data_IF_098637451996
#
_entry.id   IF_098637451996
#
_cell.length_a   1.000
_cell.length_b   1.000
_cell.length_c   1.000
_cell.angle_alpha   90.00
_cell.angle_beta   90.00
_cell.angle_gamma   90.00
#
_symmetry.space_group_name_H-M   'P 1'
#
loop_
_entity.id
_entity.type
_entity.pdbx_description
1 polymer ?
#
# COMPACT_ATOMS: atom_id res chain seq x y z
N UNK A 1 13.21 -34.33 -39.53
CA UNK A 1 11.71 -33.67 -39.65
C UNK A 1 11.35 -34.27 -38.82
N UNK A 2 10.77 -33.67 -37.29
CA UNK A 2 10.01 -33.79 -35.96
C UNK A 2 8.91 -33.19 -36.51
N UNK A 3 7.87 -33.88 -36.02
CA UNK A 3 6.45 -33.63 -36.47
C UNK A 3 6.10 -32.79 -35.53
N UNK A 4 5.43 -31.59 -35.64
CA UNK A 4 4.55 -30.84 -34.10
C UNK A 4 3.58 -31.70 -33.69
N UNK A 5 3.55 -31.70 -32.06
CA UNK A 5 3.11 -32.37 -30.73
C UNK A 5 1.62 -31.54 -31.18
N UNK A 6 0.34 -31.86 -31.13
CA UNK A 6 -0.75 -31.48 -31.47
C UNK A 6 -1.26 -31.41 -29.92
N UNK A 7 -2.08 -30.21 -29.44
CA UNK A 7 -2.76 -30.24 -28.14
C UNK A 7 -3.79 -30.52 -28.03
N UNK A 8 -3.48 -31.98 -27.15
CA UNK A 8 -4.47 -32.71 -26.63
C UNK A 8 -5.56 -31.74 -25.54
N UNK A 9 -6.62 -31.41 -26.42
CA UNK A 9 -7.69 -30.86 -25.41
C UNK A 9 -8.21 -31.88 -24.21
N UNK A 10 -8.20 -32.05 -23.21
CA UNK A 10 -8.78 -33.41 -22.27
C UNK A 10 -10.03 -32.39 -22.20
N UNK A 11 -10.94 -32.54 -22.68
CA UNK A 11 -12.12 -32.36 -22.42
C UNK A 11 -12.96 -33.01 -21.28
N UNK A 12 -12.78 -33.19 -19.99
CA UNK A 12 -13.40 -33.72 -19.00
C UNK A 12 -14.85 -33.32 -19.21
N UNK A 13 -15.80 -34.50 -19.87
CA UNK A 13 -16.91 -34.49 -19.27
C UNK A 13 -17.70 -34.62 -18.35
N UNK A 14 -17.60 -33.56 -17.45
CA UNK A 14 -18.09 -33.91 -15.88
C UNK A 14 -19.54 -34.56 -16.07
N UNK A 15 -20.27 -35.66 -15.85
CA UNK A 15 -21.14 -36.54 -15.35
C UNK A 15 -22.32 -35.67 -15.37
N UNK A 16 -23.54 -35.43 -16.42
CA UNK A 16 -24.15 -34.78 -16.51
C UNK A 16 -25.22 -33.31 -15.67
N UNK A 17 -24.30 -33.70 -14.06
CA UNK A 17 -24.98 -32.32 -13.24
C UNK A 17 -24.60 -31.01 -13.66
N UNK A 18 -25.78 -30.17 -13.65
CA UNK A 18 -26.06 -28.53 -13.76
C UNK A 18 -24.66 -28.14 -12.95
N UNK A 19 -23.86 -27.19 -13.18
CA UNK A 19 -22.41 -26.77 -12.18
C UNK A 19 -23.46 -25.62 -11.52
N UNK A 20 -23.58 -26.17 -10.25
CA UNK A 20 -23.75 -25.73 -8.89
C UNK A 20 -23.40 -24.27 -9.09
N UNK A 21 -23.83 -23.42 -8.66
CA UNK A 21 -24.31 -21.53 -8.98
C UNK A 21 -23.87 -21.26 -7.39
N UNK A 22 -22.94 -19.81 -7.40
CA UNK A 22 -23.20 -19.33 -6.09
C UNK A 22 -24.00 -18.13 -6.50
N UNK A 23 -24.87 -18.76 -5.50
CA UNK A 23 -26.25 -18.07 -5.03
C UNK A 23 -25.96 -16.67 -3.85
N UNK A 24 -24.90 -16.66 -3.48
CA UNK A 24 -24.47 -15.92 -2.09
C UNK A 24 -23.40 -15.44 -2.36
N UNK A 25 -23.65 -14.23 -2.44
CA UNK A 25 -22.08 -12.54 -2.25
C UNK A 25 -22.15 -12.23 -1.28
N UNK A 26 -21.47 -12.45 -0.29
CA UNK A 26 -21.20 -11.34 0.91
C UNK A 26 -19.78 -10.49 0.59
N UNK A 27 -20.59 -9.09 0.74
CA UNK A 27 -19.45 -7.82 0.10
C UNK A 27 -19.25 -7.22 1.67
N UNK A 28 -17.96 -7.43 2.57
CA UNK A 28 -17.77 -7.09 3.16
C UNK A 28 -16.96 -5.48 3.22
N UNK A 29 -16.53 -5.09 1.87
CA UNK A 29 -15.65 -4.03 1.41
C UNK A 29 -16.66 -2.64 2.35
N UNK A 30 -15.81 -2.05 3.16
CA UNK A 30 -15.72 -0.65 3.84
C UNK A 30 -15.69 0.26 3.19
N UNK A 31 -17.02 1.06 2.08
CA UNK A 31 -16.99 1.75 1.00
C UNK A 31 -16.45 3.30 1.70
N UNK A 32 -16.21 3.84 3.18
CA UNK A 32 -15.53 4.56 3.89
C UNK A 32 -14.16 5.00 3.98
N UNK A 33 -13.67 3.57 3.28
CA UNK A 33 -12.06 3.91 3.40
C UNK A 33 -12.03 4.27 1.82
N UNK A 34 -12.58 4.18 1.25
CA UNK A 34 -12.74 4.33 -0.42
C UNK A 34 -12.07 6.28 -0.45
N UNK A 35 -10.72 6.95 -1.09
CA UNK A 35 -10.56 7.95 -1.30
C UNK A 35 -10.63 7.78 -2.86
N UNK A 36 -11.60 8.66 -3.70
CA UNK A 36 -11.98 8.97 -4.65
C UNK A 36 -11.77 10.75 -4.72
N UNK A 37 -10.58 10.73 -6.30
CA UNK A 37 -9.97 12.41 -6.28
C UNK A 37 -10.78 13.09 -7.23
N UNK A 38 -11.56 12.08 -8.19
CA UNK A 38 -11.99 12.70 -9.82
C UNK A 38 -13.30 12.48 -10.12
N UNK A 39 -14.02 11.13 -9.28
CA UNK A 39 -15.34 10.58 -9.86
C UNK A 39 -16.37 10.56 -8.52
N UNK A 40 -17.37 10.60 -8.30
CA UNK A 40 -18.28 10.44 -7.08
C UNK A 40 -18.10 8.46 -7.02
N UNK A 41 -18.30 8.46 -5.37
CA UNK A 41 -18.65 6.55 -5.46
C UNK A 41 -19.82 5.93 -6.78
N UNK A 42 -20.52 5.85 -6.95
CA UNK A 42 -21.65 5.39 -8.00
C UNK A 42 -20.83 5.74 -9.41
N UNK A 43 -20.04 6.41 -10.06
CA UNK A 43 -19.84 6.55 -10.84
C UNK A 43 -18.24 5.83 -11.07
N UNK A 44 -17.40 5.28 -9.60
CA UNK A 44 -16.23 4.13 -10.00
C UNK A 44 -16.95 3.35 -9.55
N UNK A 45 -18.30 2.87 -9.08
CA UNK A 45 -19.10 1.71 -9.15
C UNK A 45 -19.34 0.93 -10.57
N UNK A 46 -20.13 2.36 -11.63
CA UNK A 46 -20.78 1.76 -12.60
C UNK A 46 -19.21 1.80 -13.59
N UNK A 47 -18.26 2.16 -13.41
CA UNK A 47 -17.35 2.28 -13.79
C UNK A 47 -16.52 0.39 -13.77
N UNK A 48 -16.44 0.14 -12.57
CA UNK A 48 -16.26 -1.02 -12.59
C UNK A 48 -17.56 -2.18 -12.70
N UNK A 49 -18.62 -1.77 -12.87
CA UNK A 49 -19.49 -2.69 -13.31
C UNK A 49 -19.84 -2.86 -14.91
N UNK A 50 -19.46 -1.72 -15.73
CA UNK A 50 -19.00 -1.88 -17.52
C UNK A 50 -18.35 -2.95 -17.89
N UNK A 51 -17.28 -3.44 -16.90
CA UNK A 51 -16.17 -4.24 -17.05
C UNK A 51 -15.25 -3.60 -18.22
N UNK A 52 -15.54 -1.98 -18.12
CA UNK A 52 -14.24 -1.43 -19.45
C UNK A 52 -13.03 -0.79 -18.52
N UNK A 53 -11.71 -1.22 -18.73
CA UNK A 53 -10.75 -1.42 -18.13
C UNK A 53 -10.53 -0.20 -18.48
N UNK A 54 -10.59 0.95 -19.22
CA UNK A 54 -10.52 2.39 -19.56
C UNK A 54 -11.67 2.86 -19.05
N UNK A 55 -12.58 2.86 -18.37
CA UNK A 55 -13.19 3.51 -17.50
C UNK A 55 -12.88 3.41 -16.38
N UNK A 56 -12.16 2.10 -16.09
CA UNK A 56 -11.73 2.19 -14.27
C UNK A 56 -10.20 2.28 -14.49
N UNK A 57 -9.80 2.71 -15.66
CA UNK A 57 -7.98 3.45 -15.39
C UNK A 57 -8.53 4.86 -15.35
N UNK A 58 -9.97 5.70 -15.14
CA UNK A 58 -9.91 7.05 -14.96
C UNK A 58 -10.31 7.61 -13.95
N UNK A 59 -10.56 6.16 -13.10
CA UNK A 59 -10.80 6.25 -11.17
C UNK A 59 -9.56 6.88 -10.96
N UNK A 60 -9.04 8.34 -9.95
CA UNK A 60 -7.82 8.16 -9.19
C UNK A 60 -7.82 8.08 -7.91
N UNK A 61 -7.43 7.99 -7.38
CA UNK A 61 -7.22 7.54 -6.10
C UNK A 61 -7.22 6.56 -5.16
N UNK A 62 -7.67 6.21 -3.90
CA UNK A 62 -7.21 4.56 -3.09
C UNK A 62 -8.41 4.21 -3.21
N UNK A 63 -8.85 3.01 -4.00
CA UNK A 63 -10.33 2.27 -4.06
C UNK A 63 -10.05 0.73 -4.17
N UNK A 64 -11.02 0.75 -3.59
CA UNK A 64 -11.38 -1.17 -3.63
C UNK A 64 -13.41 -1.17 -4.24
N UNK A 65 -13.25 -1.83 -5.57
CA UNK A 65 -14.46 -1.43 -5.61
C UNK A 65 -15.10 -3.13 -5.71
N UNK A 66 -16.55 -3.78 -5.49
CA UNK A 66 -16.56 -4.62 -6.02
C UNK A 66 -18.40 -4.58 -6.44
N UNK A 67 -18.58 -5.01 -8.23
CA UNK A 67 -20.16 -4.94 -8.56
C UNK A 67 -20.40 -6.19 -8.94
N UNK A 68 -21.82 -6.19 -8.51
CA UNK A 68 -22.70 -7.53 -9.39
C UNK A 68 -23.45 -7.28 -10.41
N UNK A 69 -23.03 -7.95 -11.41
CA UNK A 69 -24.04 -7.72 -12.68
C UNK A 69 -24.55 -9.21 -13.35
N UNK A 70 -25.90 -9.35 -12.70
CA UNK A 70 -26.40 -10.72 -13.01
C UNK A 70 -25.62 -12.39 -12.23
N UNK A 71 -24.78 -12.96 -13.08
CA UNK A 71 -23.98 -13.57 -12.78
C UNK A 71 -22.61 -13.77 -12.78
N UNK A 72 -22.42 -12.49 -13.05
CA UNK A 72 -20.87 -12.18 -12.98
C UNK A 72 -20.84 -10.96 -11.92
N UNK A 73 -19.38 -10.72 -11.11
CA UNK A 73 -18.83 -10.15 -10.52
C UNK A 73 -17.76 -9.63 -10.80
N UNK A 74 -17.47 -8.41 -10.81
CA UNK A 74 -16.36 -7.85 -11.16
C UNK A 74 -15.43 -6.62 -10.16
N UNK A 75 -14.53 -6.76 -9.69
CA UNK A 75 -14.06 -6.51 -8.76
C UNK A 75 -12.28 -5.68 -9.63
N UNK A 76 -12.69 -4.34 -8.64
CA UNK A 76 -11.25 -3.59 -8.90
C UNK A 76 -10.31 -2.83 -7.98
N UNK A 77 -9.06 -2.55 -8.11
CA UNK A 77 -8.44 -2.05 -6.34
C UNK A 77 -7.06 -1.41 -6.71
N UNK A 78 -6.77 -0.24 -6.60
CA UNK A 78 -6.37 0.57 -6.21
C UNK A 78 -5.04 0.05 -5.67
N UNK A 79 -3.41 0.11 -5.50
CA UNK A 79 -2.70 -0.31 -4.59
C UNK A 79 -3.15 -0.09 -3.24
N UNK A 80 -3.53 1.26 -2.83
CA UNK A 80 -3.71 1.66 -0.91
C UNK A 80 -5.23 0.94 -0.91
N UNK A 81 -5.41 -0.06 -1.46
CA UNK A 81 -6.77 -0.89 -0.40
C UNK A 81 -6.63 -1.79 -1.14
N UNK A 82 -6.56 -2.91 -0.17
CA UNK A 82 -6.22 -4.69 -0.28
C UNK A 82 -8.03 -5.21 -0.60
N UNK A 83 -8.56 -6.13 -1.16
CA UNK A 83 -9.77 -6.50 -1.38
C UNK A 83 -9.24 -8.29 -2.21
N UNK A 84 -9.61 -8.96 -1.17
CA UNK A 84 -9.32 -10.35 -1.19
C UNK A 84 -10.89 -11.23 -0.85
N UNK A 85 -10.98 -12.13 -2.00
CA UNK A 85 -11.99 -13.03 -1.97
C UNK A 85 -12.10 -14.70 -1.48
N UNK A 86 -12.78 -15.19 -0.93
CA UNK A 86 -13.05 -16.53 0.05
C UNK A 86 -13.77 -17.49 -1.14
N UNK A 87 -14.25 -18.37 -1.38
CA UNK A 87 -15.26 -19.22 -1.93
C UNK A 87 -15.69 -20.38 -0.83
N UNK A 88 -16.83 -20.36 -0.24
CA UNK A 88 -16.79 -21.40 0.86
C UNK A 88 -18.16 -22.22 0.36
N UNK A 89 -17.41 -23.52 0.58
CA UNK A 89 -18.57 -24.40 0.13
C UNK A 89 -19.53 -24.97 1.50
N UNK A 90 -20.82 -24.45 0.53
CA UNK A 90 -21.91 -24.75 1.21
C UNK A 90 -23.10 -26.29 1.20
N UNK A 91 -24.07 -26.71 1.86
CA UNK A 91 -24.11 -27.35 1.50
C UNK A 91 -26.01 -26.74 0.92
N UNK A 92 -26.17 -26.12 0.61
CA UNK A 92 -27.55 -25.43 -0.49
C UNK A 92 -26.70 -24.79 -1.17
N UNK A 93 -25.13 -24.73 -1.18
CA UNK A 93 -24.47 -23.79 -2.63
C UNK A 93 -22.81 -22.85 -1.71
N UNK A 94 -22.30 -23.19 -3.26
CA UNK A 94 -21.32 -22.28 -2.58
C UNK A 94 -21.41 -20.86 -2.24
N UNK A 95 -20.55 -19.97 -1.81
CA UNK A 95 -20.61 -18.20 -0.90
C UNK A 95 -19.80 -17.93 -1.16
N UNK A 96 -19.92 -16.72 -2.14
CA UNK A 96 -18.41 -16.03 -2.32
C UNK A 96 -18.25 -14.57 -1.28
N UNK A 97 -17.30 -14.80 -0.42
CA UNK A 97 -16.93 -13.89 0.61
C UNK A 97 -16.33 -12.89 0.04
N UNK A 98 -16.51 -11.40 -0.07
CA UNK A 98 -15.08 -10.59 -0.20
C UNK A 98 -15.18 -9.51 0.72
N UNK A 99 -13.76 -9.36 1.19
CA UNK A 99 -13.33 -8.81 2.62
C UNK A 99 -11.93 -7.65 1.91
N UNK A 100 -11.24 -7.09 2.68
CA UNK A 100 -10.13 -6.31 3.34
C UNK A 100 -9.40 -7.07 3.49
N UNK A 101 -9.71 -7.71 4.84
CA UNK A 101 -8.52 -8.99 5.69
C UNK A 101 -9.49 -10.47 5.90
N UNK A 102 -8.25 -11.06 5.95
CA UNK A 102 -8.54 -12.42 6.20
C UNK A 102 -9.52 -12.53 7.56
N UNK A 103 -9.25 -11.61 8.65
CA UNK A 103 -9.80 -11.36 10.04
C UNK A 103 -11.45 -11.36 9.88
N UNK A 104 -11.42 -10.83 8.67
CA UNK A 104 -13.29 -10.35 8.14
C UNK A 104 -14.06 -11.51 7.54
N UNK A 105 -12.99 -11.97 6.80
CA UNK A 105 -13.72 -13.77 6.25
C UNK A 105 -13.90 -14.66 7.03
N UNK A 106 -12.54 -14.70 8.10
CA UNK A 106 -12.64 -15.73 9.28
C UNK A 106 -14.03 -15.39 9.99
N UNK A 107 -14.46 -14.31 10.53
CA UNK A 107 -15.82 -14.26 11.28
C UNK A 107 -16.91 -14.25 10.42
N UNK A 108 -17.06 -14.00 8.99
CA UNK A 108 -17.88 -13.59 8.61
C UNK A 108 -18.40 -15.73 7.91
N UNK A 109 -17.20 -16.74 8.50
CA UNK A 109 -17.20 -17.87 8.29
C UNK A 109 -17.83 -18.53 9.33
N UNK A 110 -17.70 -17.84 10.64
CA UNK A 110 -17.72 -18.51 12.13
C UNK A 110 -19.39 -18.34 11.90
N UNK A 111 -19.86 -17.20 11.63
CA UNK A 111 -21.12 -16.61 11.40
C UNK A 111 -22.10 -17.70 10.78
N UNK A 112 -21.58 -18.20 9.83
CA UNK A 112 -22.31 -19.41 8.55
C UNK A 112 -22.14 -20.78 9.37
N UNK A 113 -21.53 -21.14 10.39
CA UNK A 113 -20.78 -22.30 10.76
C UNK A 113 -20.00 -23.21 9.81
N UNK A 114 -18.91 -22.38 9.36
CA UNK A 114 -17.83 -22.89 8.52
C UNK A 114 -16.53 -22.78 8.15
N UNK A 115 -16.55 -22.22 9.60
CA UNK A 115 -14.75 -21.61 9.90
C UNK A 115 -14.19 -22.42 9.63
N UNK A 116 -14.15 -23.81 9.75
CA UNK A 116 -13.43 -25.06 9.90
C UNK A 116 -12.82 -24.95 8.06
N UNK A 117 -13.29 -24.60 7.15
CA UNK A 117 -12.92 -23.97 5.67
C UNK A 117 -11.45 -23.36 5.24
N UNK A 118 -11.57 -22.33 6.58
CA UNK A 118 -10.51 -21.21 6.57
C UNK A 118 -8.97 -21.53 6.36
N UNK A 119 -8.49 -21.24 5.44
CA UNK A 119 -6.81 -21.88 5.28
C UNK A 119 -6.62 -20.22 4.20
N UNK A 120 -5.30 -19.86 5.08
CA UNK A 120 -4.84 -18.53 4.11
C UNK A 120 -4.67 -18.61 2.77
N UNK A 121 -4.63 -19.71 2.21
CA UNK A 121 -3.87 -20.18 1.12
C UNK A 121 -4.81 -20.21 0.03
N UNK A 122 -6.12 -20.57 0.92
CA UNK A 122 -7.70 -20.80 -0.32
C UNK A 122 -8.36 -19.05 -0.27
N UNK A 123 -7.28 -17.94 0.07
CA UNK A 123 -8.36 -16.43 0.67
C UNK A 123 -7.38 -16.04 -0.65
N UNK A 124 -8.31 -15.90 -1.59
CA UNK A 124 -7.21 -14.86 -2.94
C UNK A 124 -7.26 -13.34 -3.28
N UNK A 125 -5.92 -12.99 -3.19
CA UNK A 125 -5.99 -11.53 -3.25
C UNK A 125 -6.46 -10.68 -4.48
N UNK A 126 -7.84 -9.84 -5.14
CA UNK A 126 -7.58 -9.25 -6.36
C UNK A 126 -6.53 -8.59 -6.26
N UNK A 127 -5.38 -8.83 -7.47
CA UNK A 127 -4.56 -7.89 -7.84
C UNK A 127 -4.93 -5.98 -8.21
N UNK A 128 -3.64 -5.48 -7.22
CA UNK A 128 -4.28 -4.03 -7.86
C UNK A 128 -3.42 -3.50 -9.05
N UNK A 129 -4.22 -2.54 -9.76
CA UNK A 129 -4.19 -2.51 -10.88
C UNK A 129 -5.24 -3.36 -12.33
N UNK A 130 -5.53 -4.33 -11.85
CA UNK A 130 -6.02 -5.11 -12.26
C UNK A 130 -8.47 -4.92 -12.28
N UNK A 131 -8.70 -5.23 -13.25
CA UNK A 131 -10.15 -5.92 -13.48
C UNK A 131 -10.17 -7.14 -13.31
N UNK A 132 -10.77 -7.76 -12.35
CA UNK A 132 -10.87 -9.29 -12.04
C UNK A 132 -12.56 -9.45 -12.56
N UNK A 133 -12.87 -10.72 -13.34
CA UNK A 133 -14.16 -10.65 -13.41
C UNK A 133 -14.29 -12.04 -13.28
N UNK A 134 -15.34 -12.53 -11.86
CA UNK A 134 -15.45 -14.00 -12.26
C UNK A 134 -17.16 -14.14 -12.22
N UNK A 135 -17.47 -15.41 -13.23
CA UNK A 135 -18.10 -15.79 -13.23
C UNK A 135 -19.47 -16.53 -12.07
N UNK A 136 -19.98 -16.73 -11.12
CA UNK A 136 -20.48 -17.35 -10.28
C UNK A 136 -20.95 -18.87 -10.30
N UNK A 137 -20.11 -19.15 -10.52
CA UNK A 137 -20.32 -20.82 -10.59
C UNK A 137 -19.49 -21.72 -9.43
N UNK A 138 -19.58 -22.27 -8.84
CA UNK A 138 -19.43 -22.75 -8.07
C UNK A 138 -18.59 -24.51 -7.89
N UNK A 139 -19.22 -25.03 -8.68
CA UNK A 139 -18.26 -26.18 -9.22
C UNK A 139 -18.13 -26.06 -10.95
N UNK A 140 -17.33 -26.91 -11.45
CA UNK A 140 -16.04 -26.27 -10.35
C UNK A 140 -15.43 -25.10 -10.20
N UNK A 141 -14.80 -24.28 -9.18
CA UNK A 141 -14.34 -23.43 -8.87
C UNK A 141 -14.36 -22.65 -10.15
N UNK A 142 -14.27 -21.35 -9.95
CA UNK A 142 -14.30 -20.14 -11.42
C UNK A 142 -13.17 -19.83 -11.28
N UNK A 143 -12.60 -19.49 -12.53
CA UNK A 143 -11.05 -19.07 -13.18
C UNK A 143 -11.45 -17.55 -13.07
N UNK A 144 -11.04 -16.44 -12.52
CA UNK A 144 -11.00 -15.37 -12.85
C UNK A 144 -10.10 -14.96 -14.31
N UNK A 145 -10.79 -14.00 -14.52
CA UNK A 145 -10.51 -12.66 -15.90
C UNK A 145 -9.66 -12.10 -15.40
N UNK A 146 -8.39 -11.58 -15.87
CA UNK A 146 -7.78 -10.74 -15.19
C UNK A 146 -7.58 -9.63 -16.42
N UNK A 147 -8.28 -8.52 -16.57
CA UNK A 147 -7.59 -7.37 -17.54
C UNK A 147 -6.87 -6.14 -16.91
N UNK A 148 -5.86 -6.13 -17.31
CA UNK A 148 -4.81 -4.90 -16.57
C UNK A 148 -5.48 -3.38 -17.38
N UNK A 149 -5.75 -2.70 -16.41
CA UNK A 149 -6.51 -0.97 -16.12
C UNK A 149 -5.37 -0.76 -16.58
N UNK A 150 -3.88 -0.21 -15.83
CA UNK A 150 -2.67 0.27 -15.60
C UNK A 150 -1.33 -0.20 -15.52
N UNK A 151 -0.99 0.25 -17.08
CA UNK A 151 0.29 -0.30 -17.26
C UNK A 151 0.95 1.13 -18.09
N UNK A 152 1.96 1.65 -17.15
CA UNK A 152 3.00 3.25 -17.31
C UNK A 152 4.06 2.27 -18.26
N UNK A 153 3.97 3.47 -19.31
CA UNK A 153 4.79 3.25 -20.57
C UNK A 153 6.29 4.00 -19.40
N UNK A 154 7.57 3.48 -19.60
CA UNK A 154 8.76 3.46 -19.38
C UNK A 154 9.75 4.37 -20.12
N UNK A 155 10.67 5.54 -19.11
CA UNK A 155 11.72 5.88 -20.14
C UNK A 155 11.19 7.12 -21.07
N UNK A 156 10.18 7.64 -20.80
CA UNK A 156 9.53 8.41 -21.83
C UNK A 156 9.80 10.49 -22.05
N UNK A 157 10.71 10.39 -20.72
CA UNK A 157 10.53 11.56 -20.17
C UNK A 157 12.15 12.29 -20.76
N UNK A 158 12.63 13.18 -21.04
CA UNK A 158 14.14 13.78 -21.09
C UNK A 158 14.92 13.47 -20.33
N UNK A 159 16.20 13.05 -20.30
CA UNK A 159 17.55 12.91 -19.43
C UNK A 159 17.50 14.25 -18.43
N UNK A 160 16.81 14.94 -18.08
CA UNK A 160 16.88 16.39 -17.56
C UNK A 160 16.12 16.07 -16.18
N UNK A 161 17.32 16.24 -14.87
CA UNK A 161 17.09 16.33 -13.54
C UNK A 161 15.83 17.46 -13.42
N UNK A 162 16.32 18.84 -13.61
CA UNK A 162 15.29 19.54 -13.64
C UNK A 162 13.74 19.53 -14.08
N UNK A 163 13.12 19.35 -15.27
CA UNK A 163 12.35 19.07 -16.02
C UNK A 163 11.71 17.73 -15.13
N UNK A 164 12.22 16.76 -15.07
CA UNK A 164 11.79 15.42 -14.66
C UNK A 164 11.09 15.48 -13.13
N UNK A 165 12.17 16.66 -12.16
CA UNK A 165 11.30 17.40 -10.68
C UNK A 165 10.51 17.72 -11.17
N UNK A 166 9.93 19.10 -11.85
CA UNK A 166 9.39 19.80 -11.98
C UNK A 166 7.79 19.15 -12.11
N UNK A 167 8.01 18.19 -13.56
CA UNK A 167 6.97 16.68 -14.10
C UNK A 167 6.09 15.95 -12.80
N UNK A 168 7.53 15.56 -12.18
CA UNK A 168 6.87 14.62 -11.00
C UNK A 168 6.35 15.61 -9.67
N UNK A 169 7.35 16.05 -9.09
CA UNK A 169 6.34 17.28 -7.95
C UNK A 169 4.87 17.95 -8.64
N UNK A 170 4.65 18.21 -9.43
CA UNK A 170 3.54 19.32 -9.92
C UNK A 170 2.45 18.10 -9.74
N UNK A 171 2.57 16.86 -10.43
CA UNK A 171 1.48 15.03 -10.50
C UNK A 171 1.77 15.20 -9.12
N UNK A 172 2.48 15.10 -8.23
CA UNK A 172 2.30 14.80 -6.95
C UNK A 172 1.27 15.60 -6.06
N UNK A 173 1.71 16.98 -6.25
CA UNK A 173 0.79 18.56 -5.72
C UNK A 173 -0.85 18.51 -6.15
N UNK A 174 -0.63 18.08 -7.75
CA UNK A 174 -1.99 17.93 -8.07
C UNK A 174 -2.99 16.58 -6.95
N UNK A 175 -2.55 15.63 -6.95
CA UNK A 175 -2.89 14.40 -6.33
C UNK A 175 -3.09 15.02 -4.92
N UNK A 176 -2.30 15.49 -3.89
CA UNK A 176 -2.59 16.13 -2.87
C UNK A 176 -3.51 17.20 -3.02
N UNK A 177 -3.52 17.80 -3.48
CA UNK A 177 -4.56 19.21 -3.43
C UNK A 177 -5.75 18.29 -3.82
N UNK A 178 -6.40 17.78 -5.00
CA UNK A 178 -7.59 16.90 -4.84
C UNK A 178 -7.81 16.13 -3.45
N UNK A 179 -7.07 15.50 -3.08
CA UNK A 179 -7.19 14.88 -1.31
C UNK A 179 -7.29 16.56 -0.59
N UNK A 180 -6.53 17.72 -0.51
CA UNK A 180 -7.17 18.30 0.39
C UNK A 180 -8.62 18.68 0.26
N UNK A 181 -8.69 19.11 -0.84
CA UNK A 181 -10.42 19.09 -0.81
C UNK A 181 -11.24 18.31 -0.37
N UNK A 182 -11.34 16.71 0.03
CA UNK A 182 -12.14 16.29 0.46
C UNK A 182 -12.12 16.19 1.74
N UNK A 183 -11.23 16.62 2.63
CA UNK A 183 -10.90 17.28 3.97
C UNK A 183 -11.66 18.44 4.19
N UNK A 184 -12.78 18.44 5.07
CA UNK A 184 -13.49 19.69 5.71
C UNK A 184 -12.36 20.77 6.19
N UNK A 185 -12.52 21.82 6.27
CA UNK A 185 -11.64 23.00 6.38
C UNK A 185 -11.23 23.42 7.95
N UNK A 186 -12.39 22.71 8.72
CA UNK A 186 -11.42 22.56 9.77
C UNK A 186 -11.36 21.48 10.57
N UNK A 187 -11.13 20.14 9.64
CA UNK A 187 -10.52 18.84 10.40
C UNK A 187 -8.49 19.32 9.77
N UNK A 188 -7.99 19.22 11.17
CA UNK A 188 -6.56 18.87 10.71
C UNK A 188 -5.88 17.79 10.42
N UNK A 189 -4.62 17.96 9.76
CA UNK A 189 -3.86 16.86 8.65
C UNK A 189 -2.73 16.22 9.41
N UNK A 190 -2.72 15.05 9.45
CA UNK A 190 -1.20 14.61 10.18
C UNK A 190 -0.40 14.38 8.92
N UNK A 191 1.27 14.19 9.09
CA UNK A 191 1.61 13.92 8.03
C UNK A 191 2.70 12.93 9.08
N UNK A 192 3.25 11.71 8.49
CA UNK A 192 3.79 10.63 9.56
C UNK A 192 4.65 11.21 8.71
N UNK A 193 6.21 11.55 9.60
CA UNK A 193 7.40 12.78 9.24
C UNK A 193 8.25 12.05 9.71
N UNK A 194 9.59 11.66 9.08
CA UNK A 194 10.56 10.76 9.40
C UNK A 194 11.54 11.73 9.34
N UNK A 195 11.41 12.98 8.40
CA UNK A 195 12.48 14.33 8.27
C UNK A 195 13.47 13.65 6.72
N UNK A 196 12.25 12.70 6.47
CA UNK A 196 13.27 11.81 4.91
C UNK A 196 13.04 12.58 3.63
N UNK A 197 13.04 12.23 2.79
CA UNK A 197 12.63 13.17 2.03
C UNK A 197 11.30 12.81 1.02
N UNK A 198 10.69 11.63 1.32
CA UNK A 198 9.69 10.91 0.84
C UNK A 198 8.78 11.91 1.84
N UNK A 199 8.64 11.28 2.97
CA UNK A 199 7.48 12.82 4.22
C UNK A 199 7.47 14.03 4.01
N UNK A 200 9.09 14.76 4.05
CA UNK A 200 9.38 15.78 3.77
C UNK A 200 8.52 16.37 2.06
N UNK A 201 9.06 16.00 1.50
CA UNK A 201 8.16 16.79 0.03
C UNK A 201 7.04 16.59 -0.23
N UNK A 202 5.91 15.67 0.91
CA UNK A 202 4.74 15.67 1.51
C UNK A 202 4.61 16.85 2.22
N UNK A 203 4.91 16.75 3.22
CA UNK A 203 4.92 17.79 3.92
C UNK A 203 4.72 19.69 3.81
N UNK A 204 6.12 19.48 2.74
CA UNK A 204 6.09 21.03 1.87
C UNK A 204 5.08 21.14 1.23
N UNK A 205 4.37 20.26 0.10
CA UNK A 205 3.62 20.39 -0.74
C UNK A 205 2.36 20.58 0.22
N UNK A 206 1.65 19.79 1.32
CA UNK A 206 0.47 19.94 2.07
C UNK A 206 0.45 21.87 2.54
N UNK A 207 2.07 22.31 3.50
CA UNK A 207 1.90 23.42 3.92
C UNK A 207 1.73 24.55 2.81
N UNK A 208 2.29 24.11 1.38
CA UNK A 208 2.21 25.36 0.41
C UNK A 208 0.85 25.24 -0.52
N UNK A 209 0.22 23.68 -0.49
CA UNK A 209 -0.94 23.77 -0.91
C UNK A 209 -2.14 24.41 -0.15
N UNK A 210 -2.31 24.20 1.21
CA UNK A 210 -3.21 24.81 2.56
C UNK A 210 -2.99 26.62 2.07
N UNK A 211 -1.86 27.14 2.35
CA UNK A 211 -1.59 28.52 1.99
C UNK A 211 -2.18 28.85 0.92
N UNK A 212 -1.63 28.71 -0.31
CA UNK A 212 -2.16 28.57 -1.91
C UNK A 212 -3.53 28.71 -1.79
N UNK A 213 -4.43 28.42 -0.90
CA UNK A 213 -5.68 28.11 -0.95
C UNK A 213 -6.47 29.28 0.45
N UNK A 214 -5.71 29.78 0.87
CA UNK A 214 -5.47 30.94 2.02
C UNK A 214 -5.91 30.15 3.44
N UNK A 215 -5.84 28.56 3.60
CA UNK A 215 -5.65 28.06 4.93
C UNK A 215 -4.27 28.27 6.20
N UNK A 216 -3.82 28.31 7.04
CA UNK A 216 -2.91 27.88 8.27
C UNK A 216 -2.56 27.17 7.99
N UNK A 217 -1.21 26.94 8.04
CA UNK A 217 -0.23 25.99 8.66
C UNK A 217 -0.35 25.29 10.06
N UNK A 218 -0.91 25.84 10.58
CA UNK A 218 -1.87 25.18 11.84
C UNK A 218 -2.85 24.19 12.05
N UNK A 219 -3.22 23.66 10.78
CA UNK A 219 -4.07 22.37 10.47
C UNK A 219 -2.79 21.34 10.49
N UNK A 220 -1.59 21.69 9.79
CA UNK A 220 -0.72 20.53 10.14
C UNK A 220 0.08 20.62 11.21
N UNK A 221 -0.01 18.81 11.44
CA UNK A 221 1.01 17.85 12.69
C UNK A 221 1.93 17.39 11.49
N UNK A 222 3.30 17.55 12.06
CA UNK A 222 4.03 16.36 11.49
C UNK A 222 4.99 15.35 12.73
N UNK A 223 4.05 13.92 12.39
CA UNK A 223 4.15 13.53 13.47
C UNK A 223 5.24 12.44 13.39
N UNK A 224 6.08 12.67 14.51
CA UNK A 224 7.99 12.13 14.73
C UNK A 224 7.91 11.11 15.65
N UNK A 225 8.26 9.91 15.16
CA UNK A 225 7.97 8.44 16.17
C UNK A 225 9.58 9.00 17.12
N UNK A 226 9.40 8.86 18.32
CA UNK A 226 10.57 8.82 19.75
C UNK A 226 10.05 7.72 20.39
N UNK A 227 11.50 6.87 21.06
CA UNK A 227 11.03 5.96 21.56
C UNK A 227 12.02 6.02 22.94
N UNK A 228 11.53 6.62 23.93
CA UNK A 228 12.22 6.45 25.42
C UNK A 228 13.05 7.82 25.42
N UNK A 229 11.86 8.63 24.52
CA UNK A 229 12.57 10.43 24.18
C UNK A 229 14.12 10.59 23.58
N UNK A 230 13.83 9.37 22.79
CA UNK A 230 14.96 9.02 22.16
C UNK A 230 14.86 8.83 20.87
N UNK A 231 14.94 9.56 19.90
CA UNK A 231 15.12 9.34 17.97
C UNK A 231 16.17 10.26 17.46
N UNK A 232 17.22 9.55 16.73
CA UNK A 232 17.50 10.16 15.33
C UNK A 232 16.84 10.99 14.31
N UNK A 233 15.37 9.83 13.99
CA UNK A 233 14.59 10.55 13.09
C UNK A 233 14.08 11.98 13.93
N UNK A 234 13.47 12.13 15.10
CA UNK A 234 13.30 13.34 15.86
C UNK A 234 13.86 14.60 15.59
N UNK A 235 15.66 13.87 16.25
CA UNK A 235 16.43 15.45 15.60
C UNK A 235 16.40 15.46 13.92
N UNK A 236 16.43 14.73 12.91
CA UNK A 236 16.11 15.02 11.62
C UNK A 236 14.99 15.73 11.35
N UNK A 237 14.09 15.19 11.87
CA UNK A 237 12.67 15.93 11.59
C UNK A 237 12.46 17.36 11.86
N UNK A 238 13.08 17.29 12.96
CA UNK A 238 13.39 18.92 13.89
C UNK A 238 14.47 19.83 12.70
N UNK A 239 15.34 19.28 12.82
CA UNK A 239 16.38 20.01 11.71
C UNK A 239 15.73 20.32 10.05
N UNK A 240 15.06 18.97 9.84
CA UNK A 240 14.39 19.30 8.55
C UNK A 240 13.26 20.56 8.57
N UNK A 241 12.77 20.48 9.73
CA UNK A 241 11.60 21.72 9.82
C UNK A 241 11.88 23.08 10.18
N UNK A 242 13.29 22.88 11.03
CA UNK A 242 14.02 24.22 11.22
C UNK A 242 14.50 24.79 10.16
N UNK A 243 15.12 24.17 8.73
CA UNK A 243 15.65 24.60 7.87
C UNK A 243 14.38 25.60 6.81
N UNK A 244 13.84 25.14 7.10
CA UNK A 244 12.43 25.84 6.39
C UNK A 244 11.23 26.83 7.10
N UNK A 245 11.76 26.92 8.26
CA UNK A 245 10.69 27.59 8.99
C UNK A 245 9.58 26.87 9.50
N UNK A 246 8.84 25.74 9.66
CA UNK A 246 8.11 24.96 10.10
C UNK A 246 8.10 24.22 11.78
N UNK A 247 9.04 24.42 12.01
CA UNK A 247 9.67 23.86 13.21
C UNK A 247 8.33 23.74 14.22
N UNK A 248 7.47 24.32 14.26
CA UNK A 248 6.20 24.65 15.05
C UNK A 248 5.16 23.30 14.91
N UNK A 249 5.31 23.22 13.31
CA UNK A 249 4.35 21.75 12.92
C UNK A 249 4.76 20.56 13.73
N UNK A 250 6.17 19.96 14.49
CA UNK A 250 6.91 18.98 14.82
C UNK A 250 5.78 18.34 16.04
N UNK A 251 5.50 17.45 16.21
CA UNK A 251 5.04 16.68 16.80
C UNK A 251 5.73 15.26 17.24
N UNK A 252 6.56 15.52 18.35
CA UNK A 252 7.31 13.86 18.75
C UNK A 252 6.03 13.67 19.15
N UNK A 253 6.13 11.94 18.88
CA UNK A 253 5.29 11.02 19.38
C UNK A 253 6.19 9.86 20.28
N UNK A 254 6.46 10.23 21.54
CA UNK A 254 6.99 9.64 22.65
C UNK A 254 6.36 8.13 22.97
N UNK A 255 6.88 6.87 22.98
CA UNK A 255 6.59 5.23 23.13
C UNK A 255 7.70 4.75 23.75
N UNK A 256 6.44 4.19 24.59
CA UNK A 256 7.77 3.17 25.69
C UNK A 256 7.93 1.95 25.21
N UNK A 257 9.03 1.56 25.31
CA UNK A 257 9.78 0.34 24.69
C UNK A 257 8.93 -0.70 24.88
N UNK A 258 8.77 -0.72 25.60
CA UNK A 258 8.03 -2.07 26.53
C UNK A 258 6.27 -2.26 25.75
N UNK A 259 5.95 -0.81 24.86
CA UNK A 259 4.58 -0.89 24.75
C UNK A 259 5.07 -1.34 23.01
N UNK A 260 5.75 -1.17 22.44
CA UNK A 260 6.15 -1.48 21.04
C UNK A 260 6.09 -3.27 21.13
N UNK A 261 5.15 -3.72 20.34
CA UNK A 261 4.89 -5.11 19.92
C UNK A 261 4.98 -5.26 18.77
N UNK A 262 5.99 -6.49 18.19
CA UNK A 262 5.57 -7.01 16.68
C UNK A 262 4.75 -7.65 16.26
N UNK A 263 4.34 -8.62 17.23
CA UNK A 263 3.20 -9.25 17.33
C UNK A 263 1.70 -8.77 16.92
N UNK A 264 1.28 -7.21 17.42
CA UNK A 264 0.41 -6.37 17.37
C UNK A 264 0.24 -6.30 15.64
N UNK A 265 1.64 -5.96 15.03
CA UNK A 265 1.86 -5.59 14.00
C UNK A 265 1.54 -6.84 13.31
N UNK A 266 2.00 -7.95 13.21
CA UNK A 266 1.80 -9.32 12.53
C UNK A 266 -0.03 -9.28 12.26
N UNK A 267 -0.46 -9.27 13.54
CA UNK A 267 -2.32 -9.30 13.48
C UNK A 267 -3.06 -7.62 12.29
N UNK A 268 -2.11 -6.53 12.41
CA UNK A 268 -2.46 -5.43 11.75
C UNK A 268 -2.45 -5.75 10.51
N UNK A 269 -1.13 -6.17 9.72
CA UNK A 269 -1.06 -6.53 8.38
C UNK A 269 -1.49 -7.86 7.77
N UNK A 270 -1.84 -8.56 9.05
CA UNK A 270 -1.81 -10.10 8.44
C UNK A 270 -0.75 -10.63 7.29
N UNK A 271 0.49 -10.38 7.96
CA UNK A 271 1.83 -10.81 7.50
C UNK A 271 2.91 -11.25 8.29
N UNK A 272 3.95 -11.97 7.82
CA UNK A 272 4.55 -12.76 8.54
C UNK A 272 6.39 -12.08 8.06
N UNK A 273 6.21 -11.25 6.90
CA UNK A 273 7.53 -10.86 6.15
C UNK A 273 8.56 -10.07 7.16
N UNK A 274 9.64 -10.36 7.64
CA UNK A 274 10.39 -9.50 8.97
C UNK A 274 10.35 -7.98 8.34
N UNK A 275 10.88 -7.75 7.15
CA UNK A 275 10.84 -6.26 7.04
C UNK A 275 9.83 -5.63 6.54
N UNK A 276 8.41 -6.10 6.57
CA UNK A 276 7.23 -5.35 7.21
C UNK A 276 6.91 -5.26 8.09
N UNK A 277 6.80 -6.13 8.83
CA UNK A 277 6.76 -6.24 10.35
C UNK A 277 7.57 -5.54 11.01
N UNK A 278 8.58 -5.43 10.67
CA UNK A 278 9.56 -4.43 11.27
C UNK A 278 9.13 -2.87 11.37
N UNK A 279 8.66 -2.96 9.81
CA UNK A 279 8.16 -1.17 9.39
C UNK A 279 6.91 -1.06 10.07
N UNK A 280 6.02 -2.18 9.79
CA UNK A 280 4.25 -1.73 10.22
C UNK A 280 4.40 -2.14 12.11
N UNK A 281 5.55 -2.09 12.65
CA UNK A 281 5.56 -2.29 13.71
C UNK A 281 5.66 -0.60 14.80
N UNK A 282 6.57 0.05 13.85
CA UNK A 282 6.79 1.17 14.22
C UNK A 282 5.98 2.14 14.24
N UNK A 283 5.14 2.10 13.06
CA UNK A 283 3.89 2.71 12.39
C UNK A 283 3.08 2.47 13.48
N UNK A 284 2.52 1.40 13.83
CA UNK A 284 1.82 1.09 14.87
C UNK A 284 1.89 1.31 15.99
N UNK A 285 3.36 1.55 16.71
CA UNK A 285 3.43 2.11 17.97
C UNK A 285 2.96 3.77 17.64
N UNK A 286 3.39 3.97 17.10
CA UNK A 286 3.40 5.85 16.65
C UNK A 286 1.74 6.06 16.26
N UNK A 287 1.18 5.22 15.36
CA UNK A 287 -0.62 5.36 15.37
C UNK A 287 -1.59 5.28 16.80
N UNK A 288 -0.73 4.35 17.46
CA UNK A 288 -1.25 3.63 18.77
C UNK A 288 -1.72 5.34 19.74
N UNK A 289 -0.40 5.55 19.86
CA UNK A 289 0.20 6.44 20.85
C UNK A 289 -0.43 7.99 20.14
N UNK A 290 -0.73 8.49 18.81
CA UNK A 290 -1.55 9.25 18.00
C UNK A 290 -2.59 9.16 18.58
N UNK A 291 -3.84 7.97 18.42
CA UNK A 291 -5.06 8.33 18.64
C UNK A 291 -5.11 7.89 20.24
N UNK A 292 -4.38 7.58 21.45
CA UNK A 292 -4.56 7.79 22.54
C UNK A 292 -4.36 9.49 22.91
N UNK A 293 -3.47 10.11 22.27
CA UNK A 293 -3.57 11.69 22.66
C UNK A 293 -4.51 12.45 21.99
N UNK A 294 -4.77 11.79 20.49
CA UNK A 294 -5.68 12.83 19.88
C UNK A 294 -6.66 12.08 19.32
N UNK A 295 -7.71 11.78 20.04
CA UNK A 295 -8.86 10.78 19.63
C UNK A 295 -9.61 11.18 18.42
N UNK A 296 -9.72 12.43 18.39
CA UNK A 296 -10.90 13.01 17.47
C UNK A 296 -9.76 13.42 15.92
N UNK A 297 -8.69 12.90 16.06
CA UNK A 297 -7.65 12.61 15.25
C UNK A 297 -8.64 11.86 13.81
N UNK A 298 -8.63 12.65 12.78
CA UNK A 298 -9.24 11.21 11.20
C UNK A 298 -8.11 11.69 9.88
N UNK A 299 -7.18 12.46 9.77
CA UNK A 299 -6.79 12.42 8.34
C UNK A 299 -5.05 12.47 8.51
N UNK A 300 -4.96 11.30 7.77
CA UNK A 300 -3.16 11.32 8.05
C UNK A 300 -2.31 10.87 6.45
N UNK A 301 -1.72 11.13 6.11
CA UNK A 301 -0.77 11.48 4.51
C UNK A 301 0.70 10.80 5.25
N UNK A 302 0.82 10.01 4.60
CA UNK A 302 2.07 9.27 4.30
C UNK A 302 3.27 9.29 3.45
N UNK A 303 4.37 9.21 3.55
CA UNK A 303 5.29 9.66 2.41
C UNK A 303 5.80 8.23 1.48
N UNK A 304 4.99 7.09 2.31
CA UNK A 304 4.88 5.44 1.41
C UNK A 304 5.09 5.60 0.31
N UNK A 305 6.10 4.51 -0.77
CA UNK A 305 6.04 4.30 -2.28
C UNK A 305 7.01 5.73 -2.86
N UNK A 306 7.77 6.58 -2.37
CA UNK A 306 8.48 7.58 -2.60
C UNK A 306 9.50 6.86 -3.28
N UNK A 307 10.50 5.48 -2.55
CA UNK A 307 10.87 4.67 -2.32
C UNK A 307 11.31 3.50 -3.85
N UNK A 308 9.83 3.23 -3.99
CA UNK A 308 9.42 2.26 -4.60
C UNK A 308 9.37 3.52 -6.35
N UNK A 309 8.82 4.40 -6.40
CA UNK A 309 8.74 5.15 -7.76
C UNK A 309 9.83 5.63 -8.30
N UNK A 310 11.30 6.48 -7.18
CA UNK A 310 12.20 6.69 -7.44
C UNK A 310 13.23 5.65 -7.65
N UNK A 311 13.23 4.45 -7.45
CA UNK A 311 13.46 3.35 -6.86
C UNK A 311 14.96 2.84 -6.47
N UNK A 312 14.79 3.63 -5.45
CA UNK A 312 15.44 3.60 -4.27
C UNK A 312 15.54 2.70 -3.36
N UNK A 313 16.09 1.52 -3.59
CA UNK A 313 16.24 0.57 -3.02
C UNK A 313 17.61 0.19 -2.41
N UNK A 314 17.65 -0.63 -1.50
CA UNK A 314 18.87 -0.86 -0.65
C UNK A 314 20.11 -2.25 -1.74
N UNK A 315 20.73 -2.05 -2.62
CA UNK A 315 21.24 -2.73 -3.18
C UNK A 315 22.28 -3.70 -2.26
N UNK A 316 23.53 -2.75 -1.54
CA UNK A 316 24.17 -3.33 -1.13
C UNK A 316 23.74 -4.14 -0.18
N UNK A 317 22.93 -3.89 0.83
CA UNK A 317 22.02 -4.50 2.12
C UNK A 317 21.27 -5.87 1.18
N UNK A 318 20.94 -5.76 0.47
CA UNK A 318 20.57 -7.30 -0.55
C UNK A 318 21.25 -8.02 -1.57
N UNK A 319 21.46 -8.88 -1.29
CA UNK A 319 22.22 -9.73 -2.05
C UNK A 319 21.09 -10.43 -3.27
N UNK A 320 20.12 -10.42 -3.68
CA UNK A 320 19.10 -10.70 -4.62
C UNK A 320 18.73 -9.31 -5.40
N UNK A 321 19.44 -8.34 -4.93
CA UNK A 321 19.07 -7.27 -5.72
C UNK A 321 20.59 -6.84 -6.96
N UNK A 322 20.31 -6.03 -8.01
CA UNK A 322 21.76 -5.83 -8.75
C UNK A 322 20.75 -3.99 -9.24
N UNK A 323 21.90 -3.77 -9.65
CA UNK A 323 21.73 -2.35 -10.51
C UNK A 323 20.77 -2.60 -11.65
N UNK A 324 21.23 -3.87 -12.08
CA UNK A 324 20.19 -4.36 -13.60
C UNK A 324 18.94 -5.00 -13.31
N UNK A 325 18.60 -5.18 -12.15
CA UNK A 325 17.44 -6.24 -11.72
C UNK A 325 16.84 -5.05 -11.35
N UNK A 326 16.97 -3.97 -10.81
CA UNK A 326 15.98 -2.25 -10.24
C UNK A 326 16.11 -1.65 -11.59
N UNK A 327 17.00 -1.51 -12.39
CA UNK A 327 16.47 -0.84 -13.50
C UNK A 327 15.63 -1.15 -14.63
N UNK A 328 16.35 -2.70 -15.02
CA UNK A 328 15.92 -3.41 -16.12
C UNK A 328 14.88 -4.09 -15.81
N UNK A 329 14.31 -4.38 -15.12
CA UNK A 329 13.11 -4.77 -14.26
C UNK A 329 12.22 -4.35 -15.01
N UNK A 330 11.16 -4.50 -15.50
CA UNK A 330 9.82 -4.19 -16.01
C UNK A 330 8.42 -4.04 -15.17
N UNK A 331 8.96 -5.04 -14.37
CA UNK A 331 7.59 -5.26 -12.91
C UNK A 331 8.13 -5.19 -11.94
N UNK A 332 9.50 -4.49 -11.54
CA UNK A 332 9.84 -4.17 -10.71
C UNK A 332 8.53 -3.29 -9.72
N UNK A 333 8.41 -1.91 -10.63
CA UNK A 333 7.22 -1.29 -9.28
C UNK A 333 5.74 -2.13 -8.99
N UNK A 334 5.71 -2.92 -9.63
CA UNK A 334 4.78 -4.09 -9.06
C UNK A 334 5.21 -4.98 -7.80
N UNK A 335 6.20 -5.49 -8.60
CA UNK A 335 6.79 -6.50 -7.49
C UNK A 335 7.12 -5.16 -6.00
N UNK A 336 8.05 -3.96 -5.96
CA UNK A 336 7.99 -2.88 -4.59
C UNK A 336 6.52 -2.79 -3.99
N UNK A 337 5.86 -2.65 -4.89
CA UNK A 337 4.38 -2.70 -4.36
C UNK A 337 3.52 -3.53 -3.96
N UNK A 338 4.36 -4.54 -4.36
CA UNK A 338 3.17 -5.92 -3.48
C UNK A 338 1.99 -6.34 -4.68
N UNK A 339 1.80 -5.59 -5.69
CA UNK A 339 0.60 -5.76 -7.19
C UNK A 339 0.33 -6.86 -7.49
N UNK A 340 1.71 -7.33 -7.63
CA UNK A 340 1.91 -8.94 -8.56
C UNK A 340 1.30 -10.11 -7.82
N UNK A 341 0.80 -10.64 -8.14
CA UNK A 341 -0.33 -11.54 -7.34
C UNK A 341 0.73 -12.98 -7.83
N UNK A 342 1.30 -13.20 -8.20
CA UNK A 342 2.59 -14.13 -9.01
C UNK A 342 3.31 -15.01 -7.99
N UNK A 343 3.99 -14.19 -7.40
CA UNK A 343 4.96 -14.35 -6.52
C UNK A 343 4.25 -15.59 -5.62
N UNK A 344 4.51 -16.60 -5.21
CA UNK A 344 4.59 -17.42 -4.28
C UNK A 344 4.62 -17.31 -2.39
N UNK A 345 5.63 -16.09 -2.52
CA UNK A 345 5.64 -15.89 -1.37
C UNK A 345 4.65 -14.42 -1.01
N UNK A 346 4.04 -14.58 -1.70
CA UNK A 346 2.54 -13.52 -1.19
C UNK A 346 1.44 -14.76 -0.81
N UNK A 347 1.68 -16.16 -0.61
CA UNK A 347 0.39 -16.75 -0.27
C UNK A 347 -0.34 -16.31 0.89
N UNK A 348 0.24 -15.68 1.89
CA UNK A 348 -0.22 -15.16 3.64
C UNK A 348 -0.85 -13.43 2.84
N UNK A 349 0.67 -12.38 2.27
CA UNK A 349 0.12 -10.79 2.10
C UNK A 349 -0.84 -10.58 1.45
N UNK A 350 -0.97 -11.89 0.35
CA UNK A 350 -1.78 -11.72 -0.92
C UNK A 350 -1.88 -10.72 -1.34
N UNK A 351 -0.38 -10.44 -1.96
CA UNK A 351 -0.36 -8.93 -2.49
C UNK A 351 -0.58 -7.84 -2.37
N UNK A 352 -0.65 -7.84 -0.86
CA UNK A 352 -0.72 -6.41 -0.64
C UNK A 352 0.45 -5.11 -0.85
N UNK A 353 -0.13 -3.90 -0.96
CA UNK A 353 1.54 -3.41 -1.26
C UNK A 353 2.22 -2.93 0.32
N UNK A 354 3.97 -3.16 0.06
CA UNK A 354 4.30 -2.44 1.34
C UNK A 354 3.92 -1.38 1.70
N UNK A 355 3.18 -0.47 0.95
CA UNK A 355 2.82 0.56 1.72
C UNK A 355 1.42 0.34 2.45
N UNK A 356 0.52 -0.41 1.89
CA UNK A 356 -0.45 -0.58 2.69
C UNK A 356 -0.18 -1.60 4.12
N UNK A 357 0.59 -2.37 4.22
CA UNK A 357 1.28 -3.23 5.07
C UNK A 357 1.58 -2.12 6.14
N UNK A 358 2.89 -1.05 6.04
CA UNK A 358 3.37 -0.45 6.82
C UNK A 358 2.74 0.75 7.83
N UNK A 359 2.02 1.62 6.78
CA UNK A 359 1.00 2.67 7.22
C UNK A 359 -0.53 2.48 7.49
N UNK A 360 -0.90 1.73 6.17
CA UNK A 360 -2.14 1.81 5.87
C UNK A 360 -3.27 1.10 6.54
N UNK A 361 -3.03 0.01 6.84
CA UNK A 361 -3.43 -1.15 7.59
C UNK A 361 -3.82 -0.60 9.20
N UNK A 362 -2.55 -0.43 10.11
CA UNK A 362 -2.16 -0.05 11.19
C UNK A 362 -3.32 1.62 11.55
N UNK A 363 -3.26 2.43 10.61
CA UNK A 363 -4.08 3.52 10.10
C UNK A 363 -5.58 2.86 10.16
N UNK A 364 -5.86 2.62 9.42
CA UNK A 364 -7.23 1.74 9.51
C UNK A 364 -7.87 0.86 10.59
N UNK A 365 -6.76 0.23 11.18
CA UNK A 365 -7.02 -0.29 12.83
C UNK A 365 -7.55 0.86 13.68
N UNK A 366 -6.64 1.86 13.86
CA UNK A 366 -6.93 2.58 14.52
C UNK A 366 -8.25 3.68 14.23
N UNK A 367 -8.93 3.61 13.08
CA UNK A 367 -10.09 4.72 12.57
C UNK A 367 -9.64 5.41 12.40
N UNK A 368 -7.74 5.69 11.29
CA UNK A 368 -7.74 6.83 10.88
C UNK A 368 -8.28 6.69 9.45
N UNK A 369 -8.10 8.03 8.68
CA UNK A 369 -8.32 8.18 6.82
C UNK A 369 -6.89 8.28 6.34
N UNK A 370 -5.99 7.32 6.20
CA UNK A 370 -4.82 7.18 5.05
C UNK A 370 -4.72 7.86 4.00
N UNK A 371 -3.99 7.81 4.09
CA UNK A 371 -3.82 8.99 2.02
C UNK A 371 -2.04 8.53 2.25
N UNK A 372 -1.58 7.72 1.06
CA UNK A 372 -0.29 7.92 0.55
C UNK A 372 -0.07 8.43 -1.30
N UNK A 373 0.01 9.38 -1.24
CA UNK A 373 -0.29 9.97 -2.87
C UNK A 373 0.65 9.57 -3.87
N UNK A 374 1.50 8.79 -3.56
CA UNK A 374 3.30 8.34 -4.12
C UNK A 374 2.16 7.14 -4.89
N UNK A 375 1.28 6.11 -4.20
CA UNK A 375 0.75 5.58 -4.49
C UNK A 375 -0.67 5.53 -5.40
N UNK A 376 -1.21 6.51 -5.72
CA UNK A 376 -1.50 7.00 -7.12
C UNK A 376 -1.13 6.78 -8.23
N UNK A 377 -1.81 6.18 -9.28
CA UNK A 377 -1.35 5.77 -10.85
C UNK A 377 -0.73 7.14 -11.15
N UNK A 378 -1.31 7.68 -11.50
CA UNK A 378 -0.89 9.23 -12.19
C UNK A 378 0.69 9.69 -11.78
N UNK A 379 1.27 9.43 -10.03
CA UNK A 379 2.75 9.66 -9.75
C UNK A 379 3.19 8.75 -10.43
N UNK A 380 2.78 6.96 -9.99
CA UNK A 380 3.77 6.39 -10.66
C UNK A 380 4.01 6.23 -12.29
N UNK A 381 2.75 7.04 -13.13
CA UNK A 381 2.82 7.43 -14.42
C UNK A 381 4.40 7.75 -14.84
N UNK A 382 4.41 9.32 -14.33
CA UNK A 382 5.55 9.82 -14.26
C UNK A 382 7.01 9.04 -13.51
N UNK A 383 6.87 8.66 -12.73
CA UNK A 383 8.02 8.16 -12.23
C UNK A 383 8.65 6.57 -12.92
N UNK A 384 7.59 5.87 -13.70
CA UNK A 384 8.35 5.29 -14.44
C UNK A 384 8.57 5.39 -15.87
N UNK A 385 8.03 7.07 -15.96
CA UNK A 385 8.24 7.50 -17.30
C UNK A 385 10.11 8.33 -17.82
N UNK A 386 10.50 8.16 -16.15
CA UNK A 386 11.94 8.59 -15.79
C UNK A 386 13.07 7.37 -16.60
N UNK A 387 13.81 8.52 -17.31
CA UNK A 387 15.05 7.47 -18.17
C UNK A 387 16.27 7.42 -17.01
N UNK A 388 16.25 6.30 -15.93
CA UNK A 388 16.89 5.76 -15.04
C UNK A 388 18.56 5.52 -15.50
N UNK A 389 18.27 4.19 -16.49
CA UNK A 389 19.59 4.18 -17.03
C UNK A 389 20.21 5.39 -17.72
N UNK A 390 19.35 5.74 -19.15
CA UNK A 390 20.45 7.41 -19.00
C UNK A 390 20.69 8.11 -18.08
N UNK A 391 20.27 8.22 -17.15
CA UNK A 391 20.87 9.43 -15.68
C UNK A 391 21.96 8.47 -14.90
N UNK A 392 22.08 7.83 -14.60
CA UNK A 392 22.79 6.54 -13.94
C UNK A 392 23.77 5.87 -14.37
N UNK A 393 23.65 5.68 -15.82
CA UNK A 393 24.93 4.90 -16.43
C UNK A 393 24.95 3.32 -15.75
N UNK A 394 24.03 2.99 -15.00
CA UNK A 394 24.06 1.57 -14.27
C UNK A 394 24.77 1.84 -12.74
N UNK A 395 25.11 2.99 -12.77
CA UNK A 395 25.73 2.97 -11.48
C UNK A 395 24.83 3.36 -10.58
N UNK A 396 24.81 2.86 -9.21
CA UNK A 396 24.06 2.45 -7.98
C UNK A 396 24.28 3.94 -6.81
N UNK A 397 24.83 4.34 -6.98
CA UNK A 397 25.32 5.58 -6.56
C UNK A 397 24.97 6.80 -7.02
N UNK A 398 25.36 7.08 -8.18
CA UNK A 398 23.73 7.93 -8.96
C UNK A 398 22.66 7.50 -8.68
N UNK A 399 22.15 6.35 -8.60
CA UNK A 399 20.77 6.23 -8.84
C UNK A 399 20.27 6.74 -6.64
N UNK A 400 21.07 6.25 -5.89
CA UNK A 400 20.45 7.52 -4.80
C UNK A 400 21.18 8.27 -4.61
N UNK A 401 21.46 9.37 -5.56
CA UNK A 401 21.83 10.79 -5.18
C UNK A 401 20.55 11.30 -6.28
N UNK A 402 20.35 10.34 -7.26
CA UNK A 402 19.06 10.80 -8.66
C UNK A 402 17.57 11.08 -7.67
N UNK A 403 17.14 10.37 -6.58
CA UNK A 403 16.22 10.61 -5.70
C UNK A 403 16.42 11.98 -5.30
N UNK A 404 17.35 12.53 -4.66
CA UNK A 404 17.38 13.33 -4.05
C UNK A 404 17.25 14.38 -4.85
N UNK A 405 18.07 14.71 -5.37
CA UNK A 405 18.23 15.52 -7.11
C UNK A 405 16.94 16.13 -7.80
N UNK A 406 16.01 14.64 -8.10
CA UNK A 406 14.61 15.08 -8.68
C UNK A 406 13.89 16.01 -7.88
N UNK A 407 13.42 14.61 -6.38
CA UNK A 407 13.01 15.73 -5.67
C UNK A 407 12.76 17.34 -5.02
N UNK A 408 14.33 17.41 -4.73
CA UNK A 408 14.86 18.52 -4.10
C UNK A 408 14.56 19.76 -5.36
N UNK A 409 15.12 19.30 -6.39
CA UNK A 409 14.74 20.12 -8.01
C UNK A 409 13.41 20.47 -8.22
N UNK A 410 12.35 19.51 -8.13
CA UNK A 410 10.86 19.66 -8.15
C UNK A 410 9.95 20.30 -7.28
N UNK A 411 10.88 20.22 -5.72
CA UNK A 411 10.47 21.19 -4.64
C UNK A 411 10.51 22.62 -4.90
N UNK A 412 11.71 23.05 -5.36
CA UNK A 412 12.12 24.70 -5.43
C UNK A 412 11.51 24.70 -6.51
N UNK A 413 11.03 24.02 -7.84
CA UNK A 413 10.26 24.76 -9.09
C UNK A 413 8.78 25.10 -8.29
N UNK A 414 8.67 23.90 -8.32
CA UNK A 414 6.95 24.31 -7.61
C UNK A 414 6.44 25.20 -6.44
N UNK A 415 7.22 25.13 -4.85
CA UNK A 415 7.03 25.64 -4.05
C UNK A 415 7.99 27.36 -3.82
N UNK A 416 9.26 27.08 -4.19
CA UNK A 416 10.31 28.03 -4.24
C UNK A 416 10.70 27.61 -3.07
N UNK A 417 10.64 26.85 -2.28
CA UNK A 417 10.99 26.18 -0.82
C UNK A 417 12.91 24.85 -0.96
N UNK A 418 13.65 25.51 -1.00
CA UNK A 418 15.00 24.89 -0.37
C UNK A 418 14.67 23.84 0.35
N UNK A 419 14.51 22.51 -0.36
CA UNK A 419 14.20 21.36 0.84
C UNK A 419 15.65 20.68 1.34
N UNK A 420 16.09 20.31 2.53
CA UNK A 420 17.07 19.82 2.97
C UNK A 420 16.95 18.11 2.43
N UNK A 421 17.93 17.92 2.22
CA UNK A 421 18.03 16.12 1.59
C UNK A 421 19.09 15.89 2.46
N UNK A 422 18.87 14.64 3.26
CA UNK A 422 19.62 13.90 4.30
C UNK A 422 19.77 12.67 3.90
N UNK A 423 21.33 12.41 4.32
CA UNK A 423 21.36 10.42 3.97
C UNK A 423 20.59 9.48 4.43
N UNK A 424 19.79 8.63 3.02
CA UNK A 424 18.87 7.73 3.56
C UNK A 424 19.09 6.65 5.26
N UNK A 425 18.04 6.93 5.74
CA UNK A 425 18.01 6.02 6.96
C UNK A 425 16.55 5.15 6.59
N UNK A 426 16.65 3.87 6.86
CA UNK A 426 15.34 2.79 7.58
C UNK A 426 14.42 3.47 8.50
N UNK A 427 13.18 3.68 8.27
CA UNK A 427 12.63 4.36 9.62
C UNK A 427 12.39 3.67 10.24
N UNK A 428 12.44 2.12 10.44
CA UNK A 428 12.72 1.49 11.61
C UNK A 428 13.99 1.48 12.28
N UNK A 429 15.17 1.59 11.81
CA UNK A 429 16.92 1.69 12.68
C UNK A 429 16.56 3.39 12.71
N UNK A 430 16.27 4.59 12.20
CA UNK A 430 16.26 5.86 12.83
C UNK A 430 15.09 5.93 13.85
N UNK A 431 13.71 5.37 13.85
CA UNK A 431 13.38 4.95 15.57
C UNK A 431 14.00 4.68 16.98
N UNK A 432 15.04 3.50 16.69
CA UNK A 432 15.59 2.84 17.73
C UNK A 432 17.10 2.82 17.30
N UNK A 433 17.78 2.49 18.36
CA UNK A 433 19.69 2.15 18.01
C UNK A 433 19.37 0.54 17.92
N UNK A 434 20.88 0.26 16.87
CA UNK A 434 20.74 -1.17 16.51
C UNK A 434 20.50 -2.03 17.76
N UNK A 435 21.16 -1.97 18.88
CA UNK A 435 20.79 -2.63 20.22
C UNK A 435 19.22 -2.97 20.32
N UNK A 436 18.52 -1.68 20.46
CA UNK A 436 17.04 -1.82 20.65
C UNK A 436 16.59 -2.42 19.92
N UNK A 437 16.87 -2.15 18.52
CA UNK A 437 16.22 -2.95 17.50
C UNK A 437 16.27 -4.29 17.45
N UNK A 438 17.63 -4.98 17.63
CA UNK A 438 18.12 -6.63 17.90
C UNK A 438 17.14 -7.05 19.08
N UNK A 439 16.87 -6.00 20.08
CA UNK A 439 15.50 -6.59 21.25
C UNK A 439 14.69 -6.90 21.12
N UNK A 440 14.00 -5.93 19.98
CA UNK A 440 12.66 -5.86 19.86
C UNK A 440 12.12 -6.46 18.88
N UNK A 441 12.88 -7.32 17.79
CA UNK A 441 12.46 -8.27 17.40
C UNK A 441 13.65 -9.20 16.38
N UNK A 442 12.99 -10.16 16.61
CA UNK A 442 13.49 -11.46 16.41
C UNK A 442 14.07 -11.73 15.13
N UNK A 443 15.47 -12.17 15.22
CA UNK A 443 16.14 -12.51 14.12
C UNK A 443 15.66 -13.48 12.83
N UNK A 444 15.14 -14.61 13.58
CA UNK A 444 14.64 -15.78 12.72
C UNK A 444 13.26 -15.52 12.14
N UNK A 445 13.27 -15.72 11.00
CA UNK A 445 11.88 -15.49 9.88
C UNK A 445 10.81 -16.51 10.67
N UNK A 446 11.30 -17.64 10.79
CA UNK A 446 10.46 -18.73 11.45
C UNK A 446 9.50 -18.31 12.58
N UNK A 447 10.20 -17.72 13.61
CA UNK A 447 9.55 -16.59 14.48
C UNK A 447 7.73 -15.87 14.04
N UNK A 448 8.06 -15.22 12.93
CA UNK A 448 7.45 -14.20 12.18
C UNK A 448 6.27 -14.96 11.91
N UNK A 449 6.49 -16.32 11.31
CA UNK A 449 5.84 -17.08 10.51
C UNK A 449 4.77 -18.04 11.91
N UNK A 450 5.32 -18.22 12.82
CA UNK A 450 4.86 -18.84 14.10
C UNK A 450 3.70 -18.11 14.34
N UNK A 451 4.16 -16.95 14.85
CA UNK A 451 3.22 -15.83 15.20
C UNK A 451 1.92 -15.71 14.68
N UNK A 452 2.09 -15.49 12.88
CA UNK A 452 1.33 -15.44 12.18
C UNK A 452 -0.12 -16.76 12.15
N UNK A 453 0.65 -17.77 12.12
CA UNK A 453 -0.08 -18.97 11.62
C UNK A 453 -0.63 -19.05 14.34
N UNK A 454 0.27 -18.95 14.90
CA UNK A 454 -0.63 -18.73 16.12
C UNK A 454 -2.14 -18.03 16.30
N UNK A 455 -1.80 -16.61 15.20
CA UNK A 455 -2.84 -15.72 15.22
C UNK A 455 -4.06 -16.47 14.62
N UNK A 456 -3.91 -17.13 13.00
CA UNK A 456 -5.12 -17.45 12.53
C UNK A 456 -5.34 -18.73 13.61
N UNK A 457 -5.16 -19.39 13.51
CA UNK A 457 -5.25 -20.75 14.36
C UNK A 457 -6.41 -20.13 15.48
N UNK A 458 -6.02 -18.83 16.85
CA UNK A 458 -6.99 -18.62 17.12
C UNK A 458 -7.87 -18.10 17.26
N UNK A 459 -7.86 -17.68 16.02
CA UNK A 459 -9.12 -17.32 15.33
C UNK A 459 -10.24 -18.34 14.51
N UNK A 460 -9.54 -19.23 14.47
CA UNK A 460 -10.09 -20.33 13.72
C UNK A 460 -10.62 -21.48 15.15
N UNK A 461 -11.83 -22.40 15.08
CA UNK A 461 -12.49 -23.14 15.70
C UNK A 461 -11.39 -24.32 16.48
N UNK A 462 -11.25 -24.76 17.56
CA UNK A 462 -10.74 -25.86 17.93
C UNK A 462 -10.51 -27.26 17.08
N UNK A 463 -11.79 -27.55 16.70
CA UNK A 463 -11.50 -28.80 15.53
C UNK A 463 -10.54 -28.63 14.50
N UNK A 464 -9.71 -27.67 14.25
CA UNK A 464 -8.63 -27.76 13.29
C UNK A 464 -6.83 -27.15 14.23
N UNK A 465 -7.04 -27.24 15.48
CA UNK A 465 -6.15 -27.05 16.55
C UNK A 465 -4.93 -28.51 16.39
#
# INVERSE_FOLDING_TARGET
MSQPLEPTSRTTTYDGQAPALIDRVVNLMDPDGDVLLNVTRDQACEAVRSGDAEAVRRIRGQFAICQQQGKTIRMARSIGRPMRYFLAKRAEGPALIIAERMSQIIEQLKIEGLADQFHPSYTRMVPAHYLLELQLVGCPDPNPELTRYFAPERNRLPADVDAIGATYIERLAEVIDQYLITIPDDQPIGVMFSGGIDSGSILVLVDYLLRRRGHSSSRIKAFALSLEGRSEDVDQARQFLKTINLEMLLEPIDVALADVRWQDAVASIEDYKPLDVQSATMGYALLREIRRRYPDWKYLIDGDGGDENLKDYPIEDNPELTIRSVLGNRMLYQEGWGVDAVKHSLVYSGGQSRGHSRTSAPAAEFGFKGFSPYAVPDVIEIAEAVPFVALTDWDHEKLYALKGDIVAAGIRQVTGVEMPVYKKRRFQHGAADPKTFERLFPKNEHTYRDEFARMIRSKTPEALR
#
